data_IF_910470658695
#
_entry.id   IF_910470658695
#
_cell.length_a   1.000
_cell.length_b   1.000
_cell.length_c   1.000
_cell.angle_alpha   90.00
_cell.angle_beta   90.00
_cell.angle_gamma   90.00
#
_symmetry.space_group_name_H-M   'P 1'
#
loop_
_entity.id
_entity.type
_entity.pdbx_description
1 polymer ?
#
# COMPACT_ATOMS: atom_id res chain seq x y z
N UNK A 1 22.27 -23.53 -9.55
CA UNK A 1 21.67 -22.90 -7.62
C UNK A 1 20.32 -22.84 -7.35
N UNK A 2 19.20 -22.46 -7.93
CA UNK A 2 18.06 -22.23 -7.93
C UNK A 2 16.79 -22.85 -7.24
N UNK A 3 17.36 -24.44 -7.24
CA UNK A 3 16.69 -25.61 -6.80
C UNK A 3 16.62 -25.42 -4.91
N UNK A 4 17.54 -24.93 -4.20
CA UNK A 4 17.37 -25.00 -2.36
C UNK A 4 16.45 -24.06 -2.52
N UNK A 5 16.10 -22.64 -3.09
CA UNK A 5 14.82 -22.53 -2.35
C UNK A 5 13.48 -22.38 -2.23
N UNK A 6 13.41 -23.09 -2.96
CA UNK A 6 11.85 -23.98 -2.85
C UNK A 6 11.90 -25.08 -1.98
N UNK A 7 12.44 -25.35 -1.74
CA UNK A 7 12.76 -26.77 -0.80
C UNK A 7 12.63 -26.08 0.68
N UNK A 8 12.94 -25.02 0.82
CA UNK A 8 13.12 -24.30 2.02
C UNK A 8 12.43 -23.91 2.59
N UNK A 9 11.19 -23.13 1.56
CA UNK A 9 9.85 -22.75 2.53
C UNK A 9 8.84 -23.53 1.96
N UNK A 10 9.30 -25.09 1.39
CA UNK A 10 8.37 -26.04 1.80
C UNK A 10 8.73 -26.72 3.27
N UNK A 11 10.10 -26.76 3.92
CA UNK A 11 10.64 -27.27 4.47
C UNK A 11 9.75 -26.50 5.98
N UNK A 12 9.79 -25.64 5.68
CA UNK A 12 9.04 -24.38 6.90
C UNK A 12 7.43 -24.98 7.42
N UNK A 13 7.29 -25.25 6.15
CA UNK A 13 5.92 -25.72 6.44
C UNK A 13 5.50 -27.25 7.07
N UNK A 14 7.14 -28.29 7.70
CA UNK A 14 6.78 -29.44 7.93
C UNK A 14 6.46 -29.60 9.77
N UNK A 15 6.12 -28.02 10.39
CA UNK A 15 6.01 -28.14 11.31
C UNK A 15 4.34 -27.22 11.15
N UNK A 16 3.39 -28.20 11.02
CA UNK A 16 2.22 -28.36 11.04
C UNK A 16 1.22 -27.15 11.36
N UNK A 17 1.88 -25.87 10.21
CA UNK A 17 1.04 -24.42 10.70
C UNK A 17 -0.23 -24.39 9.49
N UNK A 18 -1.51 -24.62 9.56
CA UNK A 18 -2.27 -23.97 8.60
C UNK A 18 -2.02 -22.71 7.46
N UNK A 19 -2.08 -23.16 6.33
CA UNK A 19 -2.15 -22.12 5.52
C UNK A 19 -3.19 -21.33 5.32
N UNK A 20 -3.01 -19.37 5.71
CA UNK A 20 -4.07 -19.23 5.83
C UNK A 20 -4.98 -18.56 4.39
N UNK A 21 -6.02 -19.04 4.29
CA UNK A 21 -6.95 -18.42 3.49
C UNK A 21 -7.94 -17.17 3.93
N UNK A 22 -7.70 -16.01 3.68
CA UNK A 22 -8.67 -15.27 4.36
C UNK A 22 -9.86 -14.75 3.34
N UNK A 23 -10.95 -14.62 4.17
CA UNK A 23 -12.11 -14.04 3.56
C UNK A 23 -12.07 -12.75 4.35
N UNK A 24 -12.65 -11.99 3.32
CA UNK A 24 -12.91 -10.07 3.33
C UNK A 24 -14.39 -10.20 3.44
N UNK A 25 -15.19 -9.81 4.15
CA UNK A 25 -16.38 -9.64 4.28
C UNK A 25 -16.95 -7.79 4.08
N UNK A 26 -17.43 -7.43 3.10
CA UNK A 26 -18.26 -5.97 2.82
C UNK A 26 -19.75 -6.61 2.86
N UNK A 27 -20.13 -6.43 3.56
CA UNK A 27 -21.64 -6.67 4.35
C UNK A 27 -22.33 -7.16 3.15
N UNK A 28 -23.61 -8.05 3.72
CA UNK A 28 -24.73 -8.85 3.21
C UNK A 28 -26.00 -8.23 3.19
N UNK A 29 -26.47 -8.15 1.62
CA UNK A 29 -28.19 -7.93 1.84
C UNK A 29 -28.33 -9.25 1.35
N UNK A 30 -29.80 -10.32 1.84
CA UNK A 30 -30.35 -10.90 1.04
C UNK A 30 -30.99 -10.26 -0.34
N UNK A 31 -31.04 -10.45 -0.88
CA UNK A 31 -32.37 -10.02 -1.90
C UNK A 31 -33.47 -10.62 -2.28
N UNK A 32 -33.87 -10.62 -1.04
CA UNK A 32 -35.75 -11.13 -0.40
C UNK A 32 -36.07 -9.44 -0.97
N UNK A 33 -37.27 -9.65 -1.33
CA UNK A 33 -38.09 -7.94 -1.50
C UNK A 33 -38.71 -7.95 -0.16
N UNK A 34 -38.58 -6.53 0.39
CA UNK A 34 -39.40 -6.23 0.91
C UNK A 34 -38.76 -4.51 1.59
N UNK A 35 -39.33 -3.85 1.24
CA UNK A 35 -38.88 -2.78 1.37
C UNK A 35 -39.67 -2.30 2.65
N UNK A 36 -38.78 -2.41 3.72
CA UNK A 36 -38.64 -1.96 5.32
C UNK A 36 -37.51 -1.00 5.37
N UNK A 37 -38.42 0.57 5.60
CA UNK A 37 -37.13 1.86 6.13
C UNK A 37 -36.56 1.19 7.63
N UNK A 38 -35.19 0.91 7.11
CA UNK A 38 -34.34 1.19 7.96
C UNK A 38 -33.22 2.20 8.10
N UNK A 39 -33.73 2.46 9.35
CA UNK A 39 -32.54 4.32 9.52
C UNK A 39 -31.29 4.02 9.14
N UNK A 40 -30.67 4.73 7.96
CA UNK A 40 -29.73 4.89 7.40
C UNK A 40 -28.04 4.76 8.19
N UNK A 41 -27.68 3.32 8.08
CA UNK A 41 -26.05 3.07 8.88
C UNK A 41 -25.77 3.33 6.69
N UNK A 42 -24.82 4.34 6.69
CA UNK A 42 -24.35 4.56 5.24
C UNK A 42 -23.96 3.17 4.47
N UNK A 43 -24.46 2.98 3.67
CA UNK A 43 -24.11 1.71 2.54
C UNK A 43 -22.73 2.20 2.33
N UNK A 44 -22.01 0.79 2.59
CA UNK A 44 -20.61 0.28 1.64
C UNK A 44 -20.34 0.38 0.89
N UNK A 45 -19.22 1.12 -0.12
CA UNK A 45 -19.13 1.30 -1.28
C UNK A 45 -19.46 -0.21 -1.54
N UNK A 46 -18.62 -1.35 -1.21
CA UNK A 46 -18.44 -2.84 -1.59
C UNK A 46 -19.16 -3.51 -1.16
N UNK A 47 -20.59 -3.11 -0.20
CA UNK A 47 -20.85 -4.09 0.44
C UNK A 47 -21.75 -5.06 -0.76
N UNK A 48 -21.93 -6.31 0.07
CA UNK A 48 -22.15 -7.73 -0.58
C UNK A 48 -20.93 -8.18 -1.45
N UNK A 49 -20.29 -7.72 -2.15
CA UNK A 49 -18.65 -8.20 -2.35
C UNK A 49 -18.25 -9.24 -1.56
N UNK A 50 -17.48 -10.33 -2.36
CA UNK A 50 -16.80 -11.13 -0.69
C UNK A 50 -15.24 -11.12 -1.75
N UNK A 51 -14.48 -11.58 -1.36
CA UNK A 51 -12.49 -11.76 -1.15
C UNK A 51 -12.26 -12.26 -0.70
N UNK A 52 -12.18 -13.60 -1.27
CA UNK A 52 -11.10 -14.85 -0.89
C UNK A 52 -9.54 -14.58 -0.87
N UNK A 53 -9.27 -13.62 0.40
CA UNK A 53 -7.52 -13.32 0.13
C UNK A 53 -6.25 -14.09 0.27
N UNK A 54 -5.71 -14.76 -0.81
CA UNK A 54 -4.91 -15.98 -0.63
C UNK A 54 -3.27 -15.10 -0.43
N UNK A 55 -3.20 -14.11 -0.39
CA UNK A 55 -1.84 -13.38 -0.73
C UNK A 55 -0.64 -13.37 0.80
N UNK A 56 0.37 -13.05 0.35
CA UNK A 56 1.34 -13.06 1.47
C UNK A 56 1.86 -11.91 1.48
N UNK A 57 2.48 -11.42 2.78
CA UNK A 57 3.65 -10.32 2.37
C UNK A 57 2.72 -9.31 2.20
N UNK A 58 3.10 -7.85 1.90
CA UNK A 58 2.69 -6.55 2.04
C UNK A 58 2.10 -6.03 0.58
N UNK A 59 2.31 -6.80 -0.72
CA UNK A 59 1.83 -6.81 -2.06
C UNK A 59 0.20 -7.39 -1.85
N UNK A 60 -0.62 -7.61 -0.86
CA UNK A 60 -1.72 -8.11 -0.69
C UNK A 60 -3.15 -6.92 -0.61
N UNK A 61 -3.89 -7.00 -1.30
CA UNK A 61 -4.87 -5.67 -1.32
C UNK A 61 -5.22 -5.25 -0.26
N UNK A 62 -5.30 -3.63 0.26
CA UNK A 62 -5.82 -3.17 1.04
C UNK A 62 -5.67 -3.28 2.17
N UNK A 63 -4.40 -3.71 2.99
CA UNK A 63 -3.98 -3.10 4.29
C UNK A 63 -2.55 -3.64 4.63
N UNK A 64 -1.95 -4.54 4.14
CA UNK A 64 -0.71 -4.78 4.61
C UNK A 64 0.33 -3.86 4.54
N UNK A 65 0.01 -3.21 5.45
CA UNK A 65 0.89 -2.02 5.93
C UNK A 65 1.99 -2.48 7.19
N UNK A 66 2.80 -3.14 6.56
CA UNK A 66 4.13 -3.16 7.46
C UNK A 66 4.69 -4.97 8.84
N UNK A 67 4.86 -5.11 8.20
CA UNK A 67 6.11 -5.73 9.14
C UNK A 67 7.19 -4.61 9.78
N UNK A 68 7.03 -3.77 11.18
CA UNK A 68 8.03 -3.70 12.30
C UNK A 68 8.90 -4.97 13.09
N UNK A 69 10.16 -4.96 13.02
CA UNK A 69 11.10 -5.57 13.10
C UNK A 69 10.89 -5.71 14.87
N UNK A 70 10.01 -7.44 14.77
CA UNK A 70 9.58 -7.51 16.29
C UNK A 70 9.13 -9.15 16.40
N UNK A 71 8.93 -9.86 17.59
CA UNK A 71 8.34 -11.26 17.18
C UNK A 71 7.08 -11.42 17.04
N UNK A 72 6.53 -12.17 16.33
CA UNK A 72 5.77 -13.28 15.73
C UNK A 72 4.43 -12.66 15.78
N UNK A 73 4.32 -10.77 16.61
CA UNK A 73 3.31 -10.15 17.01
C UNK A 73 2.08 -9.76 15.93
N UNK A 74 2.59 -9.33 14.59
CA UNK A 74 2.65 -9.05 13.32
C UNK A 74 1.28 -9.59 12.78
N UNK A 75 0.64 -10.22 12.24
CA UNK A 75 -0.69 -10.27 11.71
C UNK A 75 -1.60 -9.63 12.24
N UNK A 76 -1.88 -8.59 13.46
CA UNK A 76 -2.38 -7.62 13.71
C UNK A 76 -2.85 -6.47 13.17
N UNK A 77 -1.98 -5.86 12.44
CA UNK A 77 -1.38 -4.65 12.29
C UNK A 77 -1.75 -4.11 10.66
N UNK A 78 -2.39 -4.89 10.14
CA UNK A 78 -2.86 -4.81 8.34
C UNK A 78 -4.15 -5.79 7.89
N UNK A 79 -5.00 -6.45 8.79
CA UNK A 79 -5.65 -7.27 8.14
C UNK A 79 -7.14 -6.88 9.33
N UNK A 80 -7.43 -5.47 9.33
CA UNK A 80 -8.81 -5.05 9.82
C UNK A 80 -9.90 -5.32 8.73
N UNK A 81 -10.77 -5.45 9.37
CA UNK A 81 -11.95 -6.04 8.75
C UNK A 81 -12.01 -7.03 8.06
N UNK A 82 -10.99 -8.43 8.09
CA UNK A 82 -11.00 -9.92 7.45
C UNK A 82 -11.35 -10.71 8.60
N UNK A 83 -12.06 -11.62 7.53
CA UNK A 83 -11.94 -12.81 8.46
C UNK A 83 -10.61 -13.90 8.03
N UNK A 84 -10.14 -14.40 9.19
CA UNK A 84 -9.23 -15.63 9.08
C UNK A 84 -9.50 -17.08 9.04
N UNK A 85 -9.07 -17.57 8.14
CA UNK A 85 -9.98 -18.83 8.08
C UNK A 85 -8.25 -19.71 8.33
N UNK A 86 -8.00 -20.48 9.15
CA UNK A 86 -6.91 -21.85 9.35
C UNK A 86 -7.40 -22.94 7.72
N UNK A 87 -6.53 -23.27 7.29
CA UNK A 87 -6.22 -24.23 6.35
C UNK A 87 -5.43 -24.66 5.72
N UNK A 88 -5.08 -26.09 5.49
CA UNK A 88 -4.22 -26.28 4.76
C UNK A 88 -4.84 -27.29 3.59
N UNK A 89 -4.16 -26.42 2.51
CA UNK A 89 -4.71 -26.71 0.87
C UNK A 89 -4.00 -27.68 0.52
N UNK A 90 -2.42 -28.44 1.54
CA UNK A 90 -1.69 -30.05 1.25
C UNK A 90 -2.60 -31.04 1.06
N UNK A 91 -3.59 -30.67 1.58
CA UNK A 91 -5.00 -31.65 2.19
C UNK A 91 -6.16 -31.80 0.90
N UNK A 92 -6.21 -32.67 0.06
CA UNK A 92 -7.56 -32.71 -1.05
C UNK A 92 -8.79 -31.80 -0.35
N UNK A 93 -9.12 -32.36 1.05
CA UNK A 93 -10.47 -31.77 1.52
C UNK A 93 -9.98 -30.28 1.91
N UNK A 94 -8.78 -29.87 2.01
CA UNK A 94 -8.85 -28.32 1.97
C UNK A 94 -8.76 -27.78 0.62
N UNK A 95 -8.40 -28.31 -0.44
CA UNK A 95 -8.25 -27.52 -1.43
C UNK A 95 -9.73 -27.37 -2.23
N UNK A 96 -10.97 -28.70 -1.76
CA UNK A 96 -11.95 -28.73 -1.98
C UNK A 96 -12.94 -27.51 -1.27
N UNK A 97 -13.00 -27.20 -0.10
CA UNK A 97 -12.98 -26.03 0.60
C UNK A 97 -12.49 -24.50 0.19
N UNK A 98 -11.62 -24.75 -0.95
CA UNK A 98 -10.85 -23.86 -1.43
C UNK A 98 -11.85 -23.25 -2.80
N UNK A 99 -12.13 -24.88 -3.16
CA UNK A 99 -13.14 -24.29 -4.61
C UNK A 99 -14.60 -23.86 -4.26
N UNK A 100 -14.98 -24.69 -3.15
CA UNK A 100 -16.47 -24.37 -2.56
C UNK A 100 -16.67 -22.87 -2.21
N UNK A 101 -15.42 -22.76 -1.34
CA UNK A 101 -15.79 -20.74 -1.26
C UNK A 101 -14.87 -19.75 -2.36
N UNK A 102 -14.19 -20.55 -3.38
CA UNK A 102 -14.21 -19.31 -4.89
C UNK A 102 -15.34 -19.64 -5.84
N UNK A 103 -16.04 -20.41 -5.65
CA UNK A 103 -17.44 -20.82 -6.14
C UNK A 103 -18.60 -19.46 -5.57
N UNK A 104 -18.29 -18.91 -4.45
CA UNK A 104 -19.51 -17.99 -3.51
C UNK A 104 -18.56 -16.45 -3.68
N UNK A 105 -17.44 -16.21 -3.81
CA UNK A 105 -16.33 -15.27 -3.98
C UNK A 105 -16.74 -14.67 -4.89
N UNK A 106 -16.52 -13.27 -5.03
CA UNK A 106 -16.47 -12.65 -6.48
C UNK A 106 -15.26 -12.33 -6.80
N UNK A 107 -14.49 -11.87 -5.84
CA UNK A 107 -13.10 -11.92 -6.61
C UNK A 107 -12.08 -12.73 -5.39
N UNK A 108 -11.19 -13.09 -6.16
CA UNK A 108 -10.10 -14.17 -5.55
C UNK A 108 -8.56 -13.32 -5.71
N UNK A 109 -7.95 -12.98 -4.82
CA UNK A 109 -6.68 -12.11 -5.14
C UNK A 109 -5.35 -13.40 -4.37
N UNK A 110 -4.28 -13.57 -4.85
CA UNK A 110 -3.04 -13.96 -4.37
C UNK A 110 -1.44 -13.76 -5.04
N UNK A 111 -0.43 -14.10 -4.50
CA UNK A 111 0.59 -13.44 -5.11
C UNK A 111 1.21 -14.83 -4.72
N UNK A 112 1.26 -15.84 -5.64
CA UNK A 112 2.60 -17.06 -5.97
C UNK A 112 3.20 -16.77 -6.98
N UNK A 113 4.13 -16.80 -6.83
CA UNK A 113 4.95 -17.44 -8.86
C UNK A 113 4.13 -17.93 -9.52
N UNK A 114 4.04 -17.43 -11.06
CA UNK A 114 3.11 -18.02 -12.06
C UNK A 114 3.35 -19.65 -11.76
N UNK A 115 1.96 -20.08 -11.91
CA UNK A 115 2.09 -21.91 -11.84
C UNK A 115 2.07 -22.40 -10.73
N UNK A 116 2.28 -21.71 -9.70
CA UNK A 116 2.36 -22.67 -8.86
C UNK A 116 0.85 -22.89 -8.06
N UNK A 117 0.29 -22.19 -8.02
CA UNK A 117 -1.25 -22.74 -7.68
C UNK A 117 -2.08 -23.92 -8.78
N UNK A 118 -1.62 -24.03 -10.02
CA UNK A 118 -2.08 -25.17 -10.85
C UNK A 118 -1.84 -26.50 -10.09
N UNK A 119 -0.84 -26.91 -9.38
CA UNK A 119 -1.21 -28.29 -8.88
C UNK A 119 -1.97 -28.34 -7.53
N UNK A 120 -2.77 -27.19 -7.10
CA UNK A 120 -3.84 -27.37 -6.23
C UNK A 120 -5.18 -27.08 -6.62
N UNK A 121 -5.15 -26.94 -8.42
CA UNK A 121 -6.46 -26.67 -9.09
C UNK A 121 -6.84 -24.92 -8.66
N UNK A 122 -6.10 -24.11 -8.12
CA UNK A 122 -6.24 -22.93 -7.87
C UNK A 122 -5.80 -21.56 -8.48
N UNK A 123 -5.51 -22.10 -9.86
CA UNK A 123 -5.44 -21.44 -11.12
C UNK A 123 -6.01 -20.48 -11.45
N UNK A 124 -6.11 -19.33 -12.42
CA UNK A 124 -7.09 -19.15 -12.78
C UNK A 124 -8.14 -19.76 -13.93
N UNK A 125 -7.18 -21.19 -14.81
CA UNK A 125 -7.83 -21.44 -15.60
C UNK A 125 -8.97 -22.53 -14.82
N UNK A 126 -8.53 -22.74 -13.81
CA UNK A 126 -9.63 -23.83 -13.33
C UNK A 126 -10.39 -22.97 -12.11
N UNK A 127 -10.08 -21.91 -11.34
CA UNK A 127 -11.14 -21.20 -11.04
C UNK A 127 -12.20 -20.57 -12.01
N UNK A 128 -12.15 -20.17 -13.44
CA UNK A 128 -12.71 -19.34 -14.34
C UNK A 128 -14.08 -20.63 -14.62
N UNK A 129 -13.22 -22.02 -14.49
CA UNK A 129 -14.46 -23.50 -14.43
C UNK A 129 -15.88 -23.09 -13.59
N UNK A 130 -15.10 -22.68 -12.33
CA UNK A 130 -15.71 -23.37 -10.95
C UNK A 130 -16.22 -21.84 -11.11
N UNK A 131 -16.47 -20.68 -11.17
CA UNK A 131 -17.33 -19.63 -11.30
C UNK A 131 -16.33 -18.42 -12.44
N UNK A 132 -17.38 -18.54 -13.46
CA UNK A 132 -16.80 -17.66 -14.47
C UNK A 132 -16.88 -16.09 -14.47
N UNK A 133 -18.10 -16.10 -13.20
CA UNK A 133 -18.31 -14.10 -12.81
C UNK A 133 -16.96 -13.88 -11.87
N UNK A 134 -15.97 -14.76 -11.66
CA UNK A 134 -15.27 -14.52 -10.45
C UNK A 134 -14.15 -13.62 -11.19
N UNK A 135 -13.51 -12.33 -10.49
CA UNK A 135 -12.49 -11.58 -10.78
C UNK A 135 -10.97 -12.42 -9.58
N UNK A 136 -10.39 -12.44 -10.89
CA UNK A 136 -8.82 -13.54 -10.62
C UNK A 136 -7.45 -12.49 -10.49
N UNK A 137 -7.59 -12.17 -9.24
CA UNK A 137 -6.11 -10.86 -9.12
C UNK A 137 -4.89 -11.63 -8.89
N UNK A 138 -4.15 -11.82 -9.46
CA UNK A 138 -2.29 -12.15 -9.46
C UNK A 138 -1.25 -11.32 -9.46
N UNK A 139 -0.89 -10.94 -7.96
CA UNK A 139 0.24 -9.77 -7.84
C UNK A 139 1.77 -10.73 -7.93
N UNK A 140 2.45 -10.06 -8.71
CA UNK A 140 3.73 -10.73 -8.60
C UNK A 140 4.86 -9.75 -9.08
N UNK A 141 6.08 -10.38 -8.68
CA UNK A 141 7.17 -9.44 -8.95
C UNK A 141 7.13 -8.80 -10.23
N UNK A 142 7.55 -9.79 -11.84
CA UNK A 142 7.75 -9.22 -13.05
C UNK A 142 6.14 -9.75 -13.29
N UNK A 143 5.32 -10.47 -13.22
CA UNK A 143 3.99 -10.57 -14.26
C UNK A 143 4.02 -11.97 -14.48
N UNK A 144 2.92 -12.45 -15.15
CA UNK A 144 2.19 -13.74 -15.44
C UNK A 144 2.87 -14.06 -16.73
N UNK A 145 4.00 -13.37 -17.64
CA UNK A 145 4.68 -13.37 -18.85
C UNK A 145 5.79 -12.69 -18.80
N UNK A 146 6.35 -12.59 -20.13
CA UNK A 146 8.04 -12.37 -19.89
C UNK A 146 8.83 -12.80 -19.38
N UNK A 147 10.54 -12.20 -19.29
CA UNK A 147 11.30 -13.22 -19.65
C UNK A 147 11.45 -13.52 -18.13
N UNK A 148 11.07 -12.86 -17.11
CA UNK A 148 11.18 -12.86 -15.95
C UNK A 148 10.27 -13.20 -14.85
N UNK A 149 9.31 -13.82 -15.54
CA UNK A 149 8.08 -14.21 -14.75
C UNK A 149 7.94 -15.29 -13.71
N UNK A 150 8.82 -16.45 -13.69
CA UNK A 150 9.68 -17.36 -12.90
C UNK A 150 10.65 -16.47 -11.98
N UNK A 151 10.73 -15.51 -12.00
CA UNK A 151 11.59 -14.92 -10.70
C UNK A 151 10.49 -14.63 -9.69
N UNK A 152 11.70 -14.87 -8.75
CA UNK A 152 10.79 -14.01 -7.48
C UNK A 152 11.41 -13.03 -6.92
N UNK A 153 10.79 -11.52 -6.77
CA UNK A 153 10.74 -10.45 -6.94
C UNK A 153 10.08 -10.24 -5.41
N UNK A 154 10.79 -8.99 -4.81
CA UNK A 154 10.13 -8.27 -3.80
C UNK A 154 10.14 -6.88 -4.01
N UNK A 155 9.82 -5.53 -3.00
CA UNK A 155 9.49 -4.54 -3.28
C UNK A 155 11.10 -3.99 -3.51
N UNK A 156 11.99 -4.51 -2.72
CA UNK A 156 13.49 -3.64 -2.84
C UNK A 156 14.12 -4.00 -3.95
N UNK A 157 14.03 -5.25 -4.41
CA UNK A 157 14.85 -5.80 -5.75
C UNK A 157 13.89 -5.05 -6.89
N UNK A 158 12.78 -4.76 -7.18
CA UNK A 158 12.21 -4.14 -8.07
C UNK A 158 12.49 -2.50 -8.14
N UNK A 159 12.36 -1.77 -6.60
CA UNK A 159 12.91 -0.72 -7.07
C UNK A 159 14.19 -0.43 -7.50
N UNK A 160 15.56 -1.14 -6.86
CA UNK A 160 16.49 -1.24 -7.59
C UNK A 160 16.59 -1.48 -9.26
N UNK A 161 16.08 -2.82 -9.18
CA UNK A 161 16.16 -3.07 -10.87
C UNK A 161 15.32 -1.84 -12.07
N UNK A 162 14.22 -1.31 -11.03
CA UNK A 162 13.36 -0.28 -12.31
C UNK A 162 13.24 0.99 -11.46
N UNK A 163 14.19 1.08 -11.25
CA UNK A 163 14.87 2.72 -11.30
C UNK A 163 14.94 3.51 -10.55
N UNK A 164 13.48 3.18 -9.15
CA UNK A 164 13.39 4.03 -8.09
C UNK A 164 14.39 4.11 -7.28
N UNK A 165 15.26 3.50 -7.05
CA UNK A 165 16.66 3.29 -6.19
C UNK A 165 17.47 3.98 -6.64
N UNK A 166 17.38 4.17 -8.00
CA UNK A 166 18.38 5.01 -8.56
C UNK A 166 18.29 6.73 -8.79
N UNK A 167 17.14 7.19 -8.63
CA UNK A 167 16.86 8.53 -8.58
C UNK A 167 16.49 8.94 -6.79
N UNK A 168 16.90 7.57 -5.86
CA UNK A 168 16.33 7.83 -4.10
C UNK A 168 17.70 8.23 -3.89
N UNK A 169 17.68 9.57 -2.87
CA UNK A 169 18.74 9.68 -2.28
C UNK A 169 19.72 10.69 -2.44
N UNK A 170 20.59 11.11 -1.24
CA UNK A 170 21.27 12.25 -1.56
C UNK A 170 22.00 12.46 -3.07
N UNK A 171 22.25 13.78 -3.54
CA UNK A 171 22.40 13.83 -4.68
C UNK A 171 23.63 13.80 -4.99
N UNK A 172 25.00 13.32 -4.32
CA UNK A 172 26.12 12.81 -4.16
C UNK A 172 26.49 12.01 -3.18
N UNK A 173 25.54 11.26 -2.95
CA UNK A 173 25.41 10.07 -2.03
C UNK A 173 24.79 8.44 -3.09
N UNK A 174 25.07 7.50 -2.31
CA UNK A 174 24.84 6.29 -3.18
C UNK A 174 23.52 6.13 -3.20
N UNK A 175 22.91 5.46 -4.22
CA UNK A 175 21.43 5.08 -4.36
C UNK A 175 21.03 4.28 -3.12
N UNK A 176 19.76 4.59 -1.97
CA UNK A 176 18.74 4.20 -1.33
C UNK A 176 17.44 3.53 -1.68
N UNK A 177 16.96 2.35 -0.87
CA UNK A 177 15.77 2.38 -1.23
C UNK A 177 14.84 3.30 -0.43
N UNK A 178 13.39 3.30 -0.78
CA UNK A 178 12.57 4.07 0.00
C UNK A 178 12.46 3.43 1.43
N UNK A 179 11.80 4.64 2.59
CA UNK A 179 11.85 4.24 3.43
C UNK A 179 10.89 3.35 4.06
N UNK A 180 9.69 3.18 3.12
CA UNK A 180 8.36 2.25 3.03
C UNK A 180 8.98 1.45 1.75
N UNK A 181 7.76 0.02 2.01
CA UNK A 181 8.34 -1.05 0.86
C UNK A 181 6.83 -0.05 -0.42
N UNK A 182 7.30 0.56 -1.00
CA UNK A 182 6.28 1.91 -1.72
C UNK A 182 5.77 1.08 -3.39
N UNK A 183 6.78 0.18 -3.68
CA UNK A 183 6.11 -0.32 -4.59
C UNK A 183 5.52 -1.18 -4.66
N UNK A 184 5.25 -2.02 -3.25
CA UNK A 184 4.12 -3.26 -3.00
C UNK A 184 3.07 -2.29 -2.63
N UNK A 185 2.84 -1.09 -2.14
CA UNK A 185 1.49 -0.32 -1.94
C UNK A 185 0.87 -0.10 -3.06
N UNK A 186 1.98 0.97 -3.69
CA UNK A 186 1.57 0.89 -5.32
C UNK A 186 0.89 0.25 -6.30
N UNK A 187 1.45 -1.25 -6.09
CA UNK A 187 1.12 -2.33 -6.38
C UNK A 187 -0.16 -2.87 -5.51
N UNK A 188 -0.81 -2.26 -4.71
CA UNK A 188 -1.76 -3.29 -4.22
C UNK A 188 -3.07 -1.70 -4.33
N UNK A 189 -2.73 -0.41 -4.59
CA UNK A 189 -3.45 0.26 -5.13
C UNK A 189 -3.92 0.96 -6.47
N UNK A 190 -3.05 0.18 -7.04
CA UNK A 190 -3.69 -0.40 -8.86
C UNK A 190 -3.97 -1.76 -8.67
N UNK A 191 -3.85 -2.56 -7.83
CA UNK A 191 -4.76 -4.18 -7.99
C UNK A 191 -6.44 -3.67 -7.40
N UNK A 192 -5.97 -2.73 -6.55
CA UNK A 192 -7.25 -2.44 -6.20
C UNK A 192 -8.41 -1.43 -6.95
N UNK A 193 -8.02 -0.73 -7.75
CA UNK A 193 -8.51 0.14 -8.81
C UNK A 193 -8.67 -0.69 -10.19
N UNK A 194 -7.88 -1.98 -10.43
CA UNK A 194 -8.17 -2.95 -11.55
C UNK A 194 -9.48 -4.15 -11.11
N UNK A 195 -9.27 -3.86 -9.78
CA UNK A 195 -10.68 -4.84 -9.67
C UNK A 195 -11.91 -4.30 -9.50
N UNK A 196 -11.54 -2.68 -8.67
CA UNK A 196 -13.13 -2.06 -8.99
C UNK A 196 -13.34 -2.02 -10.69
N UNK A 197 -12.61 -1.46 -11.24
CA UNK A 197 -13.14 -1.59 -12.99
C UNK A 197 -13.58 -2.86 -13.43
N UNK A 198 -12.94 -3.75 -12.85
CA UNK A 198 -13.04 -5.36 -13.72
C UNK A 198 -14.59 -5.41 -12.86
N UNK A 199 -15.34 -4.89 -11.87
CA UNK A 199 -16.01 -4.83 -11.23
C UNK A 199 -17.51 -4.71 -12.02
N UNK A 200 -17.15 -3.11 -11.80
CA UNK A 200 -18.12 -2.33 -13.29
C UNK A 200 -18.34 -2.85 -14.48
N UNK A 201 -16.65 -3.39 -14.83
CA UNK A 201 -17.54 -4.32 -16.21
C UNK A 201 -17.84 -5.61 -16.37
N UNK A 202 -18.22 -6.58 -15.72
CA UNK A 202 -18.88 -7.51 -15.12
C UNK A 202 -20.35 -7.18 -14.77
N UNK A 203 -20.59 -6.23 -14.02
CA UNK A 203 -21.92 -5.45 -14.08
C UNK A 203 -22.26 -5.50 -15.44
N UNK A 204 -21.88 -5.27 -16.66
CA UNK A 204 -21.92 -5.59 -18.07
C UNK A 204 -22.00 -6.64 -19.05
N UNK A 205 -21.20 -7.69 -18.06
CA UNK A 205 -20.82 -8.07 -19.49
C UNK A 205 -20.96 -9.82 -18.98
N UNK A 206 -21.25 -9.99 -17.18
CA UNK A 206 -22.16 -11.05 -16.14
C UNK A 206 -20.60 -12.02 -16.04
N UNK A 207 -19.27 -11.37 -16.64
CA UNK A 207 -17.87 -12.04 -16.64
C UNK A 207 -17.33 -11.50 -16.20
N UNK A 208 -16.32 -12.44 -14.91
CA UNK A 208 -14.83 -12.62 -14.47
C UNK A 208 -13.85 -12.32 -15.23
N UNK A 209 -12.72 -12.23 -15.06
CA UNK A 209 -11.65 -11.66 -15.73
C UNK A 209 -10.01 -11.72 -14.47
N UNK A 210 -9.46 -12.24 -15.34
CA UNK A 210 -7.29 -12.57 -15.18
C UNK A 210 -7.01 -11.02 -15.08
N UNK A 211 -6.63 -10.62 -13.63
CA UNK A 211 -5.87 -9.42 -13.78
C UNK A 211 -4.88 -9.77 -13.33
N UNK A 212 -3.85 -9.51 -14.06
CA UNK A 212 -2.27 -9.64 -13.81
C UNK A 212 -1.64 -8.42 -13.78
N UNK A 213 -0.75 -8.00 -12.19
CA UNK A 213 -0.77 -7.27 -11.93
C UNK A 213 0.77 -7.23 -11.18
N UNK A 214 1.75 -6.91 -11.76
CA UNK A 214 3.27 -6.85 -11.08
C UNK A 214 4.17 -5.50 -10.71
N UNK A 215 4.67 -6.09 -9.71
CA UNK A 215 5.54 -4.94 -9.33
C UNK A 215 6.47 -3.88 -10.21
N UNK A 216 7.22 -4.56 -11.32
CA UNK A 216 7.71 -4.12 -12.48
C UNK A 216 7.00 -3.42 -12.99
N UNK A 217 5.61 -3.67 -13.05
CA UNK A 217 5.29 -2.99 -14.45
C UNK A 217 4.45 -1.63 -13.69
N UNK A 218 4.07 -1.59 -12.27
CA UNK A 218 3.40 -0.19 -11.18
C UNK A 218 4.41 0.47 -10.82
N UNK A 219 6.06 -0.53 -10.76
CA UNK A 219 7.28 0.74 -10.51
C UNK A 219 7.79 1.43 -11.79
N UNK A 220 7.43 1.06 -13.11
CA UNK A 220 7.69 1.67 -14.21
C UNK A 220 6.84 2.82 -14.49
N UNK A 221 5.67 1.95 -13.86
CA UNK A 221 4.56 4.15 -14.43
C UNK A 221 4.54 4.25 -13.29
N UNK A 222 4.44 4.18 -12.17
CA UNK A 222 5.16 4.87 -11.53
C UNK A 222 6.65 6.13 -11.03
N UNK A 223 7.49 6.08 -12.14
CA UNK A 223 8.47 6.77 -12.49
C UNK A 223 7.84 7.98 -12.90
N UNK A 224 6.44 7.75 -13.43
CA UNK A 224 5.59 8.78 -13.99
C UNK A 224 6.63 10.27 -15.13
N UNK A 225 6.50 11.41 -14.74
CA UNK A 225 7.33 12.17 -15.27
C UNK A 225 8.75 12.03 -15.49
N UNK A 226 9.47 11.45 -14.54
CA UNK A 226 10.55 11.50 -14.78
C UNK A 226 10.90 10.41 -16.01
N UNK A 227 10.39 9.14 -15.81
CA UNK A 227 10.12 7.87 -17.33
C UNK A 227 9.86 9.06 -18.74
N UNK A 228 8.95 9.62 -18.59
CA UNK A 228 7.87 10.51 -19.87
C UNK A 228 9.49 11.04 -20.18
N UNK A 229 9.81 12.17 -19.10
CA UNK A 229 11.13 12.77 -19.76
C UNK A 229 12.45 12.27 -20.45
N UNK A 230 12.82 11.32 -20.06
CA UNK A 230 13.59 10.02 -20.82
C UNK A 230 12.95 10.11 -22.17
N UNK A 231 11.98 9.33 -22.24
CA UNK A 231 10.93 8.62 -23.37
C UNK A 231 11.08 9.86 -24.43
N UNK A 232 10.81 10.88 -24.04
CA UNK A 232 10.80 11.92 -24.91
C UNK A 232 11.91 12.26 -25.65
N UNK A 233 12.79 12.83 -24.70
CA UNK A 233 13.85 12.97 -25.03
C UNK A 233 15.62 12.57 -25.16
N UNK A 234 15.33 11.61 -25.02
CA UNK A 234 15.79 10.37 -25.31
C UNK A 234 17.56 10.67 -24.45
N UNK A 235 17.53 11.47 -23.66
CA UNK A 235 18.25 11.65 -22.51
C UNK A 235 18.46 10.81 -21.58
N UNK A 236 19.05 10.80 -20.87
CA UNK A 236 19.02 9.79 -18.96
C UNK A 236 18.95 10.76 -18.25
N UNK A 237 17.89 10.32 -17.14
CA UNK A 237 17.73 10.90 -16.30
C UNK A 237 18.55 11.85 -14.83
N UNK A 238 18.70 12.97 -14.34
CA UNK A 238 19.33 13.63 -13.74
C UNK A 238 19.95 13.16 -12.32
N UNK A 239 19.32 11.84 -12.26
CA UNK A 239 20.23 11.04 -11.37
C UNK A 239 19.32 11.24 -9.60
N UNK A 240 19.72 11.21 -8.46
CA UNK A 240 19.73 11.95 -7.18
C UNK A 240 19.21 13.25 -6.91
N UNK A 241 18.38 13.85 -5.95
CA UNK A 241 18.05 15.19 -6.02
C UNK A 241 18.44 15.66 -4.34
N UNK A 242 18.16 14.33 -3.31
CA UNK A 242 17.44 14.51 -2.09
C UNK A 242 16.41 15.16 -1.98
N UNK A 243 16.58 16.15 -1.22
CA UNK A 243 15.02 16.55 -0.61
C UNK A 243 15.04 17.66 -2.37
N UNK A 244 15.77 17.62 -2.74
CA UNK A 244 15.76 19.53 -3.74
C UNK A 244 15.14 18.92 -5.34
N UNK A 245 14.42 19.75 -5.73
CA UNK A 245 13.76 19.51 -7.03
C UNK A 245 14.78 19.87 -7.95
N UNK A 246 14.53 19.02 -8.75
CA UNK A 246 15.88 19.52 -9.74
C UNK A 246 15.41 20.37 -10.64
N UNK A 247 15.02 21.29 -11.20
CA UNK A 247 14.54 21.84 -12.06
C UNK A 247 13.55 23.42 -11.39
N UNK A 248 13.47 23.48 -9.84
CA UNK A 248 12.95 24.74 -9.23
C UNK A 248 13.78 24.54 -8.00
N UNK A 249 13.74 26.19 -7.43
CA UNK A 249 15.12 26.73 -6.67
C UNK A 249 14.43 27.52 -5.93
N UNK A 250 14.50 28.00 -4.57
CA UNK A 250 14.81 26.78 -3.89
C UNK A 250 13.89 26.05 -3.90
N UNK A 251 13.52 24.74 -3.47
CA UNK A 251 12.56 24.17 -3.01
C UNK A 251 13.17 22.68 -2.67
N UNK A 252 13.49 22.51 -1.09
CA UNK A 252 13.81 21.43 -0.68
C UNK A 252 14.26 21.78 0.39
N UNK A 253 14.53 20.84 1.92
CA UNK A 253 14.85 20.72 3.51
C UNK A 253 15.77 21.33 3.29
N UNK A 254 16.25 22.60 4.44
CA UNK A 254 17.33 22.96 4.96
C UNK A 254 17.98 22.61 6.55
N UNK A 255 18.62 23.21 6.89
CA UNK A 255 18.87 22.54 8.54
C UNK A 255 18.55 24.04 9.52
N UNK A 256 17.95 23.81 10.45
CA UNK A 256 17.72 24.93 11.33
C UNK A 256 18.41 24.30 12.70
N UNK A 257 17.70 24.96 14.06
CA UNK A 257 18.58 25.06 15.16
C UNK A 257 18.23 23.42 15.58
N UNK A 258 17.64 23.22 14.90
CA UNK A 258 17.01 21.67 16.15
C UNK A 258 16.49 20.90 15.16
N UNK A 259 17.12 21.06 13.77
CA UNK A 259 16.22 19.90 12.91
C UNK A 259 15.97 20.29 11.37
N UNK A 260 14.95 20.19 10.62
CA UNK A 260 14.82 20.53 9.23
C UNK A 260 13.88 21.32 8.95
N UNK A 261 13.71 22.04 7.97
CA UNK A 261 12.60 22.72 7.53
C UNK A 261 12.69 22.86 6.03
N UNK A 262 11.43 22.34 5.55
CA UNK A 262 11.27 22.33 4.13
C UNK A 262 10.86 23.61 3.47
N UNK A 263 11.32 24.56 2.68
CA UNK A 263 10.65 25.75 2.02
C UNK A 263 10.80 25.38 0.31
N UNK A 264 9.29 25.80 0.23
CA UNK A 264 8.96 25.87 -1.29
C UNK A 264 8.89 26.85 -2.31
N UNK A 265 9.54 27.41 -2.72
CA UNK A 265 9.85 28.83 -3.21
C UNK A 265 9.65 28.32 -4.60
N UNK A 266 8.13 27.67 -5.04
CA UNK A 266 8.38 27.06 -6.35
C UNK A 266 8.32 28.31 -7.41
N UNK A 267 7.98 29.30 -7.56
CA UNK A 267 7.98 30.55 -8.56
C UNK A 267 8.57 32.07 -7.83
N UNK A 268 8.46 32.84 -8.62
CA UNK A 268 9.18 34.17 -8.15
C UNK A 268 8.23 35.19 -7.01
N UNK A 269 6.84 34.65 -7.00
CA UNK A 269 6.16 35.30 -6.54
C UNK A 269 6.42 34.96 -4.69
N UNK A 270 6.43 33.48 -5.02
CA UNK A 270 6.77 32.65 -3.60
C UNK A 270 8.30 32.79 -3.06
N UNK A 271 9.42 32.89 -4.06
CA UNK A 271 10.63 33.30 -3.56
C UNK A 271 10.65 34.56 -3.21
N UNK A 272 10.20 35.50 -3.48
CA UNK A 272 9.69 36.88 -2.77
C UNK A 272 9.51 36.88 -1.37
N UNK A 273 8.33 35.78 -1.28
CA UNK A 273 7.55 35.75 -0.14
C UNK A 273 8.74 34.99 1.14
N UNK A 274 9.53 34.10 0.82
CA UNK A 274 10.60 33.68 1.37
C UNK A 274 11.51 34.59 1.96
N UNK A 275 12.30 35.50 0.36
CA UNK A 275 13.26 36.54 1.12
C UNK A 275 12.70 37.44 2.20
N UNK A 276 11.54 38.28 2.14
CA UNK A 276 10.64 38.32 3.28
C UNK A 276 10.78 38.05 4.37
N UNK A 277 10.40 36.60 4.89
CA UNK A 277 10.86 35.74 5.86
C UNK A 277 11.71 35.26 6.40
N UNK A 278 12.78 35.38 5.39
CA UNK A 278 14.55 34.81 5.65
C UNK A 278 14.68 36.65 6.45
N UNK A 279 14.10 37.42 6.27
CA UNK A 279 14.89 38.85 6.36
C UNK A 279 16.02 39.32 5.24
N UNK A 280 15.97 38.78 3.76
CA UNK A 280 16.51 39.14 2.80
C UNK A 280 15.83 39.83 1.79
N UNK A 281 15.26 40.47 2.15
CA UNK A 281 14.37 40.95 1.01
C UNK A 281 15.06 41.47 -0.24
N UNK A 282 16.93 41.82 -0.11
CA UNK A 282 17.96 42.27 -1.03
C UNK A 282 17.98 41.23 -2.55
N UNK A 283 17.64 39.80 -1.67
CA UNK A 283 17.60 38.66 -2.97
C UNK A 283 16.59 38.42 -3.76
N UNK A 284 15.21 39.64 -3.79
CA UNK A 284 14.45 39.42 -4.77
C UNK A 284 15.09 40.31 -5.76
N UNK A 285 15.88 40.82 -6.72
CA UNK A 285 16.51 42.28 -7.03
C UNK A 285 17.47 41.47 -7.64
N UNK A 286 18.38 40.90 -6.47
CA UNK A 286 19.70 40.29 -7.33
C UNK A 286 20.14 39.53 -8.73
N UNK A 287 20.58 40.01 -9.37
CA UNK A 287 20.58 39.15 -11.18
C UNK A 287 20.96 37.55 -11.08
N UNK A 288 21.46 37.33 -9.32
CA UNK A 288 21.75 36.22 -10.03
C UNK A 288 20.44 35.23 -9.31
N UNK A 289 19.39 35.80 -8.68
CA UNK A 289 18.30 35.03 -7.77
C UNK A 289 16.84 35.18 -8.39
N UNK A 290 16.84 36.82 -9.44
CA UNK A 290 15.48 37.39 -9.52
C UNK A 290 14.70 36.13 -10.34
N UNK A 291 14.70 35.42 -10.89
CA UNK A 291 13.86 34.69 -11.88
C UNK A 291 14.40 33.23 -11.34
N UNK A 292 13.52 32.01 -11.40
CA UNK A 292 13.87 30.45 -11.44
C UNK A 292 15.42 30.12 -11.91
N UNK A 293 15.04 30.48 -13.32
CA UNK A 293 16.75 30.11 -14.29
C UNK A 293 17.80 30.77 -13.73
N UNK A 294 17.34 31.60 -13.27
CA UNK A 294 19.19 32.11 -12.58
C UNK A 294 19.23 31.19 -11.49
N UNK A 295 18.16 31.40 -10.48
CA UNK A 295 18.05 30.80 -9.44
C UNK A 295 18.59 29.06 -9.26
N UNK A 296 18.29 28.23 -10.70
CA UNK A 296 18.77 27.41 -10.88
C UNK A 296 20.54 26.94 -11.61
N UNK A 297 20.60 28.05 -11.82
CA UNK A 297 22.09 28.48 -12.34
C UNK A 297 22.54 28.99 -11.11
N UNK A 298 22.64 29.03 -10.04
CA UNK A 298 22.70 29.53 -9.27
C UNK A 298 22.74 29.13 -7.25
N UNK A 299 22.55 27.14 -7.85
CA UNK A 299 21.35 26.66 -6.60
C UNK A 299 22.37 26.59 -5.74
N UNK A 300 24.01 25.95 -5.66
CA UNK A 300 24.74 25.66 -4.34
C UNK A 300 24.91 27.27 -3.81
N UNK A 301 24.85 28.80 -4.14
CA UNK A 301 25.46 29.64 -3.77
C UNK A 301 24.16 29.79 -3.20
N UNK A 302 23.06 29.91 -3.14
CA UNK A 302 21.68 30.40 -3.18
C UNK A 302 21.36 29.69 -1.92
N UNK A 303 21.13 27.77 -1.79
CA UNK A 303 21.21 27.33 -1.09
C UNK A 303 22.06 26.82 0.50
N UNK A 304 23.21 27.56 0.01
CA UNK A 304 24.04 28.10 1.22
C UNK A 304 23.56 28.82 1.69
N UNK A 305 23.45 30.20 0.98
CA UNK A 305 22.99 31.30 2.02
C UNK A 305 21.48 31.43 2.74
N UNK A 306 20.77 30.86 2.02
CA UNK A 306 19.30 30.40 3.33
C UNK A 306 20.02 29.26 4.34
N UNK A 307 21.17 28.23 4.14
CA UNK A 307 20.78 27.63 5.29
C UNK A 307 21.95 28.13 6.32
N UNK A 308 23.06 29.75 5.99
CA UNK A 308 22.93 30.48 7.13
C UNK A 308 22.07 30.57 7.62
N UNK A 309 21.21 31.26 6.94
CA UNK A 309 19.73 32.15 7.76
C UNK A 309 18.89 31.30 8.78
N UNK A 310 18.69 29.85 8.10
CA UNK A 310 17.92 29.12 8.43
C UNK A 310 17.92 28.15 10.06
N UNK A 311 19.50 28.01 9.66
CA UNK A 311 20.18 27.79 10.95
C UNK A 311 20.10 28.77 12.31
N UNK A 312 19.42 29.78 12.10
CA UNK A 312 19.47 30.60 13.10
C UNK A 312 18.31 30.73 14.27
N UNK A 313 17.27 30.18 13.48
CA UNK A 313 16.11 29.89 13.99
C UNK A 313 15.28 28.15 14.36
N UNK A 314 14.95 27.70 15.70
CA UNK A 314 14.35 26.68 15.54
C UNK A 314 13.47 26.42 14.43
N UNK A 315 13.23 25.08 14.19
CA UNK A 315 12.07 24.58 13.29
C UNK A 315 10.57 25.14 13.39
N UNK A 316 10.07 25.40 14.98
CA UNK A 316 9.26 25.79 14.98
C UNK A 316 8.98 27.40 14.66
N UNK A 317 10.07 28.15 14.91
CA UNK A 317 10.16 29.93 14.96
C UNK A 317 10.10 29.53 12.97
N UNK A 318 10.75 29.16 12.33
CA UNK A 318 10.31 29.39 10.93
C UNK A 318 9.07 28.68 10.35
N UNK A 319 8.24 28.15 11.37
CA UNK A 319 7.16 27.55 10.87
C UNK A 319 5.83 28.89 10.94
N UNK A 320 6.19 29.46 12.29
CA UNK A 320 5.17 30.62 12.79
C UNK A 320 5.93 31.94 11.67
N UNK A 321 6.69 31.65 11.22
CA UNK A 321 7.22 33.03 10.47
C UNK A 321 6.45 32.61 9.34
N UNK A 322 6.08 31.35 8.58
CA UNK A 322 5.34 31.70 7.19
C UNK A 322 4.02 31.23 7.43
N UNK A 323 3.52 31.18 8.47
CA UNK A 323 2.16 31.10 8.83
C UNK A 323 1.20 31.93 8.10
N UNK A 324 0.23 31.23 7.24
CA UNK A 324 -0.88 32.29 6.86
C UNK A 324 -0.13 33.29 5.39
N UNK A 325 0.98 33.19 5.56
CA UNK A 325 1.97 33.58 4.11
C UNK A 325 1.83 33.26 2.77
N UNK A 326 1.25 32.23 2.84
CA UNK A 326 1.07 31.22 1.17
C UNK A 326 1.70 30.94 0.29
N UNK A 327 3.11 30.67 1.24
CA UNK A 327 3.87 30.19 0.88
C UNK A 327 4.28 28.57 1.29
N UNK A 328 3.95 27.41 0.72
CA UNK A 328 4.67 26.21 0.77
C UNK A 328 5.81 26.21 1.88
N UNK A 329 5.62 25.52 2.90
CA UNK A 329 6.55 24.84 3.84
C UNK A 329 5.88 23.71 4.64
N UNK A 330 7.10 23.15 5.71
CA UNK A 330 6.53 21.95 6.55
C UNK A 330 8.28 21.63 6.86
N UNK A 331 7.46 20.99 8.60
CA UNK A 331 9.11 20.58 9.04
C UNK A 331 8.90 19.04 8.91
N UNK A 332 10.35 18.48 8.97
CA UNK A 332 10.20 16.99 8.74
C UNK A 332 10.33 16.32 9.93
N UNK A 333 9.05 15.75 10.29
CA UNK A 333 8.74 14.91 11.22
C UNK A 333 9.19 13.46 11.18
N UNK A 334 9.58 12.84 12.25
CA UNK A 334 9.52 11.62 12.47
C UNK A 334 7.87 11.30 12.29
N UNK A 335 7.92 9.66 12.53
CA UNK A 335 6.95 8.74 12.07
C UNK A 335 6.32 9.37 13.93
N UNK A 336 6.78 9.48 14.93
CA UNK A 336 6.01 9.38 16.08
C UNK A 336 5.10 10.92 16.18
N UNK A 337 6.20 11.98 15.41
CA UNK A 337 5.94 13.48 15.15
C UNK A 337 4.41 13.49 14.75
N UNK A 338 4.75 12.53 13.16
CA UNK A 338 3.21 12.65 12.08
C UNK A 338 1.90 11.86 13.09
N UNK A 339 2.19 10.58 14.21
CA UNK A 339 0.91 10.77 14.45
C UNK A 339 0.43 11.15 15.53
N UNK A 340 1.40 12.06 16.31
CA UNK A 340 0.54 12.85 17.32
C UNK A 340 0.42 14.39 16.03
N UNK A 341 0.79 14.17 14.79
CA UNK A 341 0.59 16.27 14.78
C UNK A 341 -1.04 16.33 14.45
N UNK A 342 -1.39 17.24 15.08
CA UNK A 342 -2.88 18.01 15.44
C UNK A 342 -3.54 17.88 14.00
N UNK A 343 -3.05 18.03 12.89
CA UNK A 343 -3.87 17.97 12.05
C UNK A 343 -4.01 16.40 11.58
N UNK A 344 -3.10 15.13 11.32
CA UNK A 344 -3.24 13.70 11.46
C UNK A 344 -4.81 13.54 12.88
N UNK A 345 -4.51 14.27 14.16
CA UNK A 345 -5.30 13.73 14.72
C UNK A 345 -6.59 14.18 14.24
N UNK A 346 -7.12 15.25 14.19
CA UNK A 346 -8.26 16.24 13.56
C UNK A 346 -8.62 15.80 12.24
N UNK A 347 -8.28 15.00 11.66
CA UNK A 347 -8.66 14.06 10.67
C UNK A 347 -8.49 12.73 10.77
N UNK A 348 -8.74 11.98 12.22
CA UNK A 348 -8.63 11.20 12.45
C UNK A 348 -7.96 10.01 11.93
N UNK A 349 -7.17 10.07 11.89
CA UNK A 349 -6.03 9.28 11.16
C UNK A 349 -5.46 8.19 12.38
N UNK A 350 -5.58 8.29 12.93
CA UNK A 350 -5.11 7.73 14.51
C UNK A 350 -6.57 6.84 15.10
N UNK A 351 -6.52 5.55 15.05
CA UNK A 351 -8.33 4.95 15.84
C UNK A 351 -7.76 4.20 16.91
N UNK A 352 -8.25 4.08 17.78
CA UNK A 352 -8.21 3.02 18.85
C UNK A 352 -9.36 1.98 18.55
N UNK A 353 -8.92 0.68 19.03
CA UNK A 353 -10.21 -0.21 18.95
C UNK A 353 -9.99 -1.23 20.18
N UNK A 354 -10.63 -2.25 20.64
CA UNK A 354 -10.37 -3.10 21.51
C UNK A 354 -10.21 -4.70 20.91
N UNK A 355 -8.56 -5.14 20.83
CA UNK A 355 -8.56 -6.62 20.30
C UNK A 355 -9.13 -7.06 21.19
N UNK A 356 -9.75 -8.53 21.26
CA UNK A 356 -10.16 -9.67 21.58
C UNK A 356 -8.56 -10.19 22.91
N UNK A 357 -7.47 -9.92 22.02
CA UNK A 357 -6.43 -10.94 22.72
C UNK A 357 -4.86 -9.59 23.34
N UNK A 358 -5.25 -8.57 22.89
CA UNK A 358 -4.34 -7.90 22.64
C UNK A 358 -4.79 -6.50 23.94
N UNK A 359 -6.03 -6.58 24.02
CA UNK A 359 -6.72 -5.02 24.39
C UNK A 359 -6.45 -4.27 23.68
N UNK A 360 -6.84 -2.66 24.40
CA UNK A 360 -6.58 -1.51 23.38
C UNK A 360 -5.48 -1.51 22.01
N UNK A 361 -5.97 -1.51 21.47
CA UNK A 361 -4.67 -0.98 19.98
C UNK A 361 -4.87 0.23 19.49
N UNK A 362 -3.85 0.86 18.90
CA UNK A 362 -4.39 1.93 18.10
C UNK A 362 -3.50 1.70 16.74
N UNK A 363 -4.64 2.16 15.57
CA UNK A 363 -4.60 1.95 14.36
C UNK A 363 -4.44 3.20 13.80
N UNK A 364 -3.39 3.13 12.25
CA UNK A 364 -4.04 4.07 11.27
C UNK A 364 -4.90 4.09 10.53
N UNK A 365 -5.76 4.77 10.28
CA UNK A 365 -7.09 5.15 9.83
C UNK A 365 -7.26 4.69 8.43
N UNK A 366 -8.48 5.00 7.44
CA UNK A 366 -8.37 4.75 6.24
C UNK A 366 -8.08 6.22 5.49
N UNK A 367 -7.51 6.83 4.75
CA UNK A 367 -7.32 8.29 4.07
C UNK A 367 -8.74 8.91 3.71
N UNK A 368 -9.31 7.83 3.05
CA UNK A 368 -10.52 7.98 1.80
C UNK A 368 -11.67 8.64 3.17
N UNK A 369 -12.00 9.80 2.73
CA UNK A 369 -13.23 10.50 3.32
C UNK A 369 -14.43 10.55 2.14
N UNK A 370 -15.37 10.06 2.43
CA UNK A 370 -16.88 9.88 1.90
C UNK A 370 -17.85 10.68 2.12
N UNK A 371 -18.61 11.60 1.00
CA UNK A 371 -19.53 12.25 2.24
C UNK A 371 -21.21 11.20 2.30
N UNK A 372 -20.94 10.22 1.70
CA UNK A 372 -22.53 9.69 1.88
C UNK A 372 -22.02 8.15 2.67
N UNK A 373 -20.82 7.26 1.83
CA UNK A 373 -20.50 6.05 2.67
C UNK A 373 -19.68 6.40 4.02
N UNK A 374 -19.50 5.82 4.86
CA UNK A 374 -18.39 5.87 6.32
C UNK A 374 -17.99 4.48 5.85
N UNK A 375 -16.88 4.61 5.08
CA UNK A 375 -15.76 3.81 5.65
C UNK A 375 -15.31 3.73 6.74
N UNK A 376 -14.62 2.48 7.51
CA UNK A 376 -13.74 2.30 8.42
C UNK A 376 -13.82 1.12 9.24
N UNK A 377 -13.05 0.98 10.29
CA UNK A 377 -13.04 -0.02 11.01
C UNK A 377 -14.33 -0.85 11.59
N UNK A 378 -14.41 -1.87 10.89
CA UNK A 378 -15.60 -2.70 11.70
C UNK A 378 -15.30 -3.86 12.33
N UNK A 379 -13.88 -4.13 12.54
CA UNK A 379 -13.31 -5.48 13.37
C UNK A 379 -11.83 -5.24 13.51
N UNK A 380 -11.38 -5.29 14.16
CA UNK A 380 -10.04 -5.74 14.21
C UNK A 380 -9.09 -6.44 13.70
N UNK A 381 -8.05 -6.63 13.07
CA UNK A 381 -7.63 -7.42 12.82
C UNK A 381 -7.74 -8.78 13.45
N UNK A 382 -7.68 -10.00 12.54
CA UNK A 382 -7.99 -11.19 13.16
C UNK A 382 -6.96 -11.86 13.41
N UNK A 383 -6.71 -12.84 14.74
CA UNK A 383 -5.27 -13.79 14.68
C UNK A 383 -5.66 -14.62 13.88
N UNK A 384 -4.47 -16.00 14.21
CA UNK A 384 -4.76 -16.56 12.81
C UNK A 384 -6.06 -17.61 12.86
N UNK A 385 -6.75 -17.77 12.29
CA UNK A 385 -7.88 -19.31 12.35
C UNK A 385 -8.97 -18.41 13.36
N UNK A 386 -9.12 -17.28 13.67
CA UNK A 386 -9.51 -16.97 14.48
C UNK A 386 -11.16 -17.31 13.93
N UNK A 387 -11.30 -17.11 12.79
CA UNK A 387 -13.24 -17.21 12.22
C UNK A 387 -13.43 -18.33 11.11
N UNK A 388 -12.49 -19.32 11.51
CA UNK A 388 -12.43 -21.46 10.88
C UNK A 388 -14.19 -21.56 10.78
N UNK A 389 -14.49 -21.70 12.19
CA UNK A 389 -15.96 -22.10 12.11
C UNK A 389 -16.60 -21.17 12.02
N UNK A 390 -16.58 -20.07 12.08
CA UNK A 390 -17.73 -19.28 11.46
C UNK A 390 -17.75 -19.19 9.67
N UNK A 391 -16.82 -19.44 9.24
CA UNK A 391 -16.55 -18.88 7.98
C UNK A 391 -17.12 -20.35 7.29
N UNK A 392 -16.39 -21.47 7.94
CA UNK A 392 -17.20 -22.78 7.39
C UNK A 392 -18.57 -23.31 7.54
N UNK A 393 -18.91 -22.84 9.11
CA UNK A 393 -20.53 -23.10 9.06
C UNK A 393 -21.56 -21.97 8.23
N UNK A 394 -20.85 -20.55 7.81
CA UNK A 394 -21.87 -19.62 7.37
C UNK A 394 -22.06 -19.75 6.26
N UNK A 395 -20.67 -19.81 5.06
CA UNK A 395 -20.66 -19.82 3.81
C UNK A 395 -20.21 -21.07 3.14
N UNK A 396 -20.28 -22.13 4.12
CA UNK A 396 -20.36 -23.32 3.44
C UNK A 396 -21.60 -24.62 4.02
N UNK A 397 -22.07 -24.33 5.11
CA UNK A 397 -23.14 -24.90 5.99
C UNK A 397 -22.41 -25.87 6.47
N UNK A 398 -21.60 -26.45 6.58
CA UNK A 398 -20.70 -27.51 7.31
C UNK A 398 -21.36 -27.28 9.00
N UNK A 399 -21.64 -28.74 9.42
CA UNK A 399 -22.25 -28.49 10.71
C UNK A 399 -20.50 -28.49 11.84
N UNK A 400 -21.07 -28.65 13.10
CA UNK A 400 -19.95 -29.13 14.13
C UNK A 400 -19.35 -30.43 14.03
N UNK A 401 -19.76 -31.37 13.36
CA UNK A 401 -19.17 -32.47 13.43
C UNK A 401 -18.20 -32.71 12.43
N UNK A 402 -18.57 -32.36 11.14
CA UNK A 402 -17.77 -31.77 9.96
C UNK A 402 -16.45 -31.27 10.26
N UNK A 403 -16.84 -30.26 11.07
CA UNK A 403 -15.96 -28.86 11.02
C UNK A 403 -14.73 -29.81 12.47
N UNK A 404 -14.47 -30.50 13.20
CA UNK A 404 -14.21 -31.74 14.14
C UNK A 404 -13.78 -32.70 13.48
N UNK A 405 -14.19 -32.95 12.41
CA UNK A 405 -13.44 -33.84 12.20
C UNK A 405 -12.36 -33.68 10.47
N UNK A 406 -12.48 -32.43 10.35
CA UNK A 406 -11.49 -31.33 9.45
C UNK A 406 -10.42 -31.12 9.78
N UNK A 407 -10.60 -30.62 11.96
CA UNK A 407 -9.65 -30.23 12.68
C UNK A 407 -8.88 -31.62 13.16
N UNK A 408 -9.69 -32.69 13.67
CA UNK A 408 -8.67 -33.72 13.88
C UNK A 408 -8.19 -34.48 12.83
N UNK A 409 -8.48 -33.88 11.77
CA UNK A 409 -7.34 -34.47 10.09
C UNK A 409 -6.50 -33.76 10.04
N UNK A 410 -6.50 -32.22 10.76
CA UNK A 410 -5.31 -31.32 10.89
C UNK A 410 -5.76 -30.62 9.00
N UNK A 411 -6.80 -30.31 8.58
CA UNK A 411 -6.93 -29.79 7.68
C UNK A 411 -7.45 -28.20 7.53
N UNK A 412 -8.41 -28.28 8.77
CA UNK A 412 -8.35 -26.93 9.21
C UNK A 412 -7.89 -26.61 11.03
N UNK A 413 -7.54 -25.64 11.58
CA UNK A 413 -7.16 -25.16 12.85
C UNK A 413 -8.63 -24.22 13.46
#
# INVERSE_FOLDING_TARGET
MAFNSLSTVLRSCKDARPCLARITRTGWSQAGLSRRSSTAAGLLPLQGYRVLDMTRVLAGILGDLGRVNGPETDPAKVNRNKKSLGLSFQDPAGVDILHKLAAKCDILVENYIPGALKKYGMDFDTIHKINPALIYASITGYGQSGPYSQRAGYDVMVEAEFGLMHITGARDGPPVKVGVAVTDLTTGLYTSNSIMAALLGRQKSGKGQHLDVSLSDCQTATLANIASSCLISGEKDTGRWGTAHPSIVPYKAFKTKDGDVLFGGGNDRLFGILCDGLGKPEWKDDPKFKINSQRVANRDELEAEIEKVSTLKTTKEWLDVFEGKGMPYAAVNDVQGTLSHEHTLARNMVIEVDHEHCGPIKLVNTPMKFSESKPGLRSPPPTLGQHTDEVLRDHLGLDDAQITSLREKGVVN
#
